data_IF_824807562311
#
_entry.id   IF_824807562311
#
_cell.length_a   1.000
_cell.length_b   1.000
_cell.length_c   1.000
_cell.angle_alpha   90.00
_cell.angle_beta   90.00
_cell.angle_gamma   90.00
#
_symmetry.space_group_name_H-M   'P 1'
#
loop_
_entity.id
_entity.type
_entity.pdbx_description
1 polymer ?
#
# COMPACT_ATOMS: atom_id res chain seq x y z
N UNK A 1 -1.30 -25.93 -11.11
CA UNK A 1 0.14 -25.19 -10.59
C UNK A 1 -0.43 -24.43 -9.23
N UNK A 2 -0.47 -24.94 -8.02
CA UNK A 2 -1.07 -24.44 -6.87
C UNK A 2 -0.15 -23.24 -6.36
N UNK A 3 -0.70 -21.83 -5.80
CA UNK A 3 0.35 -20.74 -5.69
C UNK A 3 -0.18 -20.48 -3.96
N UNK A 4 0.44 -20.32 -3.05
CA UNK A 4 0.05 -20.17 -2.18
C UNK A 4 0.19 -18.44 -1.74
N UNK A 5 -0.27 -17.71 -1.21
CA UNK A 5 -0.22 -16.20 -0.87
C UNK A 5 -0.48 -15.92 0.75
N UNK A 6 0.64 -15.57 1.41
CA UNK A 6 0.71 -15.31 2.86
C UNK A 6 1.01 -14.05 3.21
N UNK A 7 -0.13 -13.36 3.73
CA UNK A 7 -0.42 -12.23 4.27
C UNK A 7 -1.57 -11.45 4.33
N UNK A 8 -1.83 -10.66 4.67
CA UNK A 8 -3.01 -9.90 5.97
C UNK A 8 -3.10 -8.57 6.46
N UNK A 9 -3.62 -8.66 7.01
CA UNK A 9 -4.15 -7.43 8.33
C UNK A 9 -4.41 -6.41 8.20
N UNK A 10 -4.43 -5.71 7.05
CA UNK A 10 -4.39 -3.94 6.18
C UNK A 10 -4.75 -4.13 5.01
N UNK A 11 -5.22 -3.09 4.41
CA UNK A 11 -5.91 -3.08 2.99
C UNK A 11 -4.47 -3.48 2.09
N UNK A 12 -3.06 -2.75 2.87
CA UNK A 12 -1.93 -2.82 2.00
C UNK A 12 -1.10 -4.29 1.26
N UNK A 13 -1.73 -5.31 2.36
CA UNK A 13 -1.47 -5.77 2.23
C UNK A 13 -2.33 -7.02 1.71
N UNK A 14 -3.43 -6.77 1.62
CA UNK A 14 -4.90 -7.38 1.07
C UNK A 14 -4.50 -6.88 -0.55
N UNK A 15 -5.01 -6.04 -1.12
CA UNK A 15 -5.12 -5.69 -2.10
C UNK A 15 -3.90 -6.10 -2.79
N UNK A 16 -3.27 -6.30 -2.97
CA UNK A 16 -1.65 -6.57 -3.47
C UNK A 16 -1.91 -8.08 -3.54
N UNK A 17 -1.78 -9.08 -2.73
CA UNK A 17 -2.37 -10.14 -2.53
C UNK A 17 -3.19 -10.61 -3.54
N UNK A 18 -4.64 -9.99 -3.84
CA UNK A 18 -6.03 -9.82 -4.44
C UNK A 18 -5.28 -9.84 -6.11
N UNK A 19 -4.71 -8.40 -6.37
CA UNK A 19 -4.50 -8.68 -7.53
C UNK A 19 -3.63 -9.53 -8.16
N UNK A 20 -2.29 -10.14 -7.28
CA UNK A 20 -1.69 -10.78 -8.00
C UNK A 20 -2.43 -12.68 -7.97
N UNK A 21 -3.48 -12.64 -6.82
CA UNK A 21 -3.97 -14.11 -7.02
C UNK A 21 -4.83 -13.85 -8.82
N UNK A 22 -5.82 -12.51 -8.86
CA UNK A 22 -5.99 -12.44 -10.20
C UNK A 22 -5.23 -12.63 -11.26
N UNK A 23 -4.04 -12.03 -11.42
CA UNK A 23 -3.29 -12.39 -12.22
C UNK A 23 -2.48 -13.69 -12.41
N UNK A 24 -2.54 -14.82 -11.30
CA UNK A 24 -2.17 -15.74 -11.30
C UNK A 24 -2.90 -16.78 -11.80
N UNK A 25 -4.38 -16.46 -11.12
CA UNK A 25 -5.36 -17.18 -12.12
C UNK A 25 -5.59 -17.25 -13.49
N UNK A 26 -5.40 -15.72 -13.86
CA UNK A 26 -5.55 -15.47 -15.46
C UNK A 26 -4.82 -16.43 -16.63
N UNK A 27 -3.61 -16.65 -16.15
CA UNK A 27 -2.58 -17.83 -16.81
C UNK A 27 -3.06 -18.88 -17.58
N UNK A 28 -4.29 -19.25 -16.53
CA UNK A 28 -4.38 -20.87 -17.08
C UNK A 28 -5.57 -21.65 -16.03
N UNK A 29 -6.51 -22.12 -16.57
CA UNK A 29 -7.29 -23.03 -16.09
C UNK A 29 -6.97 -23.86 -15.13
N UNK A 30 -5.69 -24.69 -15.04
CA UNK A 30 -4.89 -25.56 -14.16
C UNK A 30 -4.42 -24.81 -13.04
N UNK A 31 -4.48 -23.68 -12.93
CA UNK A 31 -3.75 -22.54 -11.69
C UNK A 31 -4.66 -22.57 -10.36
N UNK A 32 -4.39 -22.90 -9.71
CA UNK A 32 -4.62 -22.53 -8.20
C UNK A 32 -4.27 -21.49 -7.21
N UNK A 33 -4.66 -20.75 -6.76
CA UNK A 33 -4.38 -20.46 -5.45
C UNK A 33 -5.55 -20.63 -4.25
N UNK A 34 -4.32 -20.23 -2.79
CA UNK A 34 -4.50 -20.42 -1.89
C UNK A 34 -4.29 -19.04 -1.04
N UNK A 35 -4.55 -18.18 -0.09
CA UNK A 35 -4.06 -17.09 0.40
C UNK A 35 -4.66 -17.71 2.02
N UNK A 36 -3.44 -17.47 2.90
CA UNK A 36 -3.49 -17.54 4.13
C UNK A 36 -3.25 -16.26 4.82
N UNK A 37 -4.47 -15.82 6.00
CA UNK A 37 -4.22 -14.77 6.56
C UNK A 37 -4.09 -15.23 8.12
N UNK A 38 -5.01 -13.99 8.85
CA UNK A 38 -5.36 -13.94 10.36
C UNK A 38 -6.43 -14.28 10.74
N UNK A 39 -7.14 -14.57 12.05
CA UNK A 39 -8.49 -14.82 11.72
C UNK A 39 -9.21 -13.12 12.09
N UNK A 40 -8.23 -12.19 12.46
CA UNK A 40 -9.12 -10.38 12.37
C UNK A 40 -8.56 -9.65 11.53
N UNK A 41 -8.14 -10.02 10.76
CA UNK A 41 -7.65 -8.76 9.54
C UNK A 41 -8.88 -8.77 8.48
N UNK A 42 -8.99 -7.97 7.40
CA UNK A 42 -10.03 -7.52 6.65
C UNK A 42 -9.87 -7.90 5.75
N UNK A 43 -8.45 -9.39 5.42
CA UNK A 43 -8.75 -10.26 4.62
C UNK A 43 -9.76 -11.42 4.66
N UNK A 44 -10.37 -11.53 5.75
CA UNK A 44 -11.73 -12.15 6.21
C UNK A 44 -12.83 -11.86 5.70
N UNK A 45 -13.32 -10.72 5.42
CA UNK A 45 -14.10 -9.71 4.49
C UNK A 45 -13.53 -10.33 2.71
N UNK A 46 -12.45 -9.47 2.65
CA UNK A 46 -12.23 -9.28 0.90
C UNK A 46 -11.54 -10.82 0.10
N UNK A 47 -11.29 -11.24 0.73
CA UNK A 47 -11.02 -12.93 0.21
C UNK A 47 -12.30 -13.70 -0.42
N UNK A 48 -12.97 -13.97 0.69
CA UNK A 48 -14.23 -14.44 0.19
C UNK A 48 -15.21 -13.97 -0.69
N UNK A 49 -15.08 -12.32 -0.29
CA UNK A 49 -15.70 -11.49 -1.08
C UNK A 49 -15.08 -11.39 -2.99
N UNK A 50 -14.09 -12.14 -3.01
CA UNK A 50 -12.95 -12.23 -4.43
C UNK A 50 -13.55 -13.48 -4.72
N UNK A 51 -14.31 -14.76 -4.00
CA UNK A 51 -14.31 -16.03 -4.56
C UNK A 51 -13.41 -16.74 -4.18
N UNK A 52 -12.36 -16.20 -4.11
CA UNK A 52 -10.58 -16.43 -3.22
C UNK A 52 -10.63 -17.70 -2.10
N UNK A 53 -9.66 -19.19 -1.98
CA UNK A 53 -10.10 -19.58 -0.94
C UNK A 53 -9.08 -19.19 0.23
N UNK A 54 -9.40 -19.00 1.28
CA UNK A 54 -9.04 -18.63 2.64
C UNK A 54 -8.41 -19.22 3.94
N UNK A 55 -7.16 -19.57 4.42
CA UNK A 55 -7.02 -20.29 5.10
C UNK A 55 -6.78 -19.25 6.32
N UNK A 56 -6.32 -19.66 7.84
CA UNK A 56 -6.03 -18.56 8.84
C UNK A 56 -5.20 -19.53 9.80
N UNK A 57 -4.16 -18.97 10.23
CA UNK A 57 -3.36 -19.12 10.98
C UNK A 57 -3.19 -18.34 12.39
N UNK A 58 -2.85 -19.21 13.58
CA UNK A 58 -2.52 -18.33 14.84
C UNK A 58 -1.44 -17.78 14.82
N UNK A 59 -1.71 -16.37 14.86
CA UNK A 59 -0.33 -15.29 14.80
C UNK A 59 -0.64 -14.53 15.60
N UNK A 60 0.13 -13.91 16.48
CA UNK A 60 -0.14 -12.23 17.60
C UNK A 60 1.01 -11.87 16.93
N UNK A 61 0.53 -9.98 16.87
CA UNK A 61 1.84 -9.15 16.78
C UNK A 61 3.23 -9.00 17.50
N UNK A 62 4.41 -9.19 17.43
CA UNK A 62 5.39 -9.54 18.43
C UNK A 62 5.59 -7.71 18.96
N UNK A 63 4.38 -7.20 19.30
CA UNK A 63 4.71 -5.60 19.82
C UNK A 63 4.52 -5.75 21.56
N UNK A 64 5.24 -5.88 22.57
CA UNK A 64 5.58 -5.74 23.71
C UNK A 64 6.30 -6.03 24.31
N UNK A 65 6.74 -5.05 24.92
CA UNK A 65 7.95 -5.08 25.59
C UNK A 65 7.44 -5.84 27.87
N UNK A 66 8.06 -7.12 27.60
CA UNK A 66 7.76 -7.77 29.29
C UNK A 66 7.90 -8.94 29.06
N UNK A 67 9.11 -9.62 30.03
CA UNK A 67 9.16 -11.32 29.95
C UNK A 67 8.08 -12.56 29.69
N UNK A 68 6.65 -12.11 30.69
CA UNK A 68 5.50 -12.65 30.25
C UNK A 68 4.99 -12.39 29.11
N UNK A 69 5.29 -11.65 27.96
CA UNK A 69 4.45 -11.05 26.87
C UNK A 69 5.60 -12.02 25.97
N UNK A 70 7.16 -12.21 26.54
CA UNK A 70 8.13 -12.88 25.27
C UNK A 70 7.63 -14.63 25.18
N UNK A 71 7.42 -15.05 26.10
CA UNK A 71 7.03 -16.47 26.35
C UNK A 71 5.47 -17.09 25.31
N UNK A 72 4.87 -15.73 25.81
CA UNK A 72 3.41 -15.79 25.00
C UNK A 72 3.26 -15.34 23.27
N UNK A 73 4.76 -14.81 22.84
CA UNK A 73 4.81 -14.57 21.56
C UNK A 73 5.97 -15.53 20.94
N UNK A 74 6.42 -16.22 21.76
CA UNK A 74 7.05 -17.28 21.62
C UNK A 74 6.27 -18.82 21.44
N UNK A 75 5.33 -18.76 22.11
CA UNK A 75 4.27 -19.94 22.02
C UNK A 75 3.56 -19.85 20.83
N UNK A 76 3.29 -19.02 20.73
CA UNK A 76 2.26 -17.80 19.24
C UNK A 76 2.94 -18.33 18.30
N UNK A 77 3.99 -17.86 18.33
CA UNK A 77 5.28 -18.26 16.89
C UNK A 77 4.72 -20.04 16.75
N UNK A 78 5.42 -20.68 17.58
CA UNK A 78 5.18 -21.87 17.67
C UNK A 78 4.03 -22.79 17.35
N UNK A 79 2.93 -21.99 17.83
CA UNK A 79 1.39 -22.18 17.04
C UNK A 79 1.07 -22.36 15.49
N UNK A 80 1.68 -20.65 15.31
CA UNK A 80 1.38 -20.07 14.08
C UNK A 80 2.52 -21.03 12.92
N UNK A 81 3.24 -21.96 13.48
CA UNK A 81 4.20 -22.74 12.35
C UNK A 81 3.55 -23.75 12.75
N UNK A 82 2.92 -24.50 13.49
CA UNK A 82 2.66 -25.97 13.21
C UNK A 82 1.07 -26.04 12.55
N UNK A 83 0.27 -24.19 12.55
CA UNK A 83 -0.78 -24.25 11.66
C UNK A 83 -0.36 -24.26 10.27
N UNK A 84 1.08 -22.81 10.19
CA UNK A 84 1.33 -22.90 8.83
C UNK A 84 1.84 -24.46 7.86
N UNK A 85 2.56 -25.29 8.76
CA UNK A 85 2.69 -26.74 8.30
C UNK A 85 1.64 -27.84 8.19
N UNK A 86 0.72 -27.50 8.91
CA UNK A 86 -0.79 -28.05 8.55
C UNK A 86 -1.21 -27.69 7.25
N UNK A 87 -1.52 -26.49 7.11
CA UNK A 87 -1.48 -25.60 5.86
C UNK A 87 -1.24 -26.01 4.33
N UNK A 88 0.28 -26.23 4.43
CA UNK A 88 1.12 -26.47 3.47
C UNK A 88 1.00 -28.31 3.21
N UNK A 89 0.25 -28.85 4.31
CA UNK A 89 0.56 -30.30 4.11
C UNK A 89 -0.99 -30.66 3.02
N UNK A 90 -1.81 -29.73 4.05
CA UNK A 90 -3.55 -29.95 2.62
C UNK A 90 -3.58 -29.43 1.09
N UNK A 91 -2.34 -28.17 1.19
CA UNK A 91 -2.42 -27.44 -0.26
C UNK A 91 -1.83 -28.08 -1.29
N UNK A 92 -0.20 -28.62 -0.42
CA UNK A 92 0.94 -29.00 -1.22
C UNK A 92 1.06 -27.82 -2.19
N UNK A 93 1.33 -26.75 -1.69
CA UNK A 93 1.78 -25.36 -3.18
C UNK A 93 3.14 -26.06 -3.58
N UNK A 94 2.79 -25.04 -5.43
CA UNK A 94 4.43 -25.19 -5.73
C UNK A 94 5.27 -24.15 -5.27
N UNK A 95 4.98 -23.16 -5.29
CA UNK A 95 5.62 -21.43 -4.65
C UNK A 95 4.55 -21.10 -3.90
N UNK A 96 5.59 -20.56 -2.72
CA UNK A 96 4.90 -19.61 -1.28
C UNK A 96 5.11 -18.38 -1.60
N UNK A 97 4.25 -17.50 -1.83
CA UNK A 97 4.48 -15.93 -1.51
C UNK A 97 3.79 -14.85 -0.50
N UNK A 98 4.90 -14.44 -0.16
CA UNK A 98 4.79 -13.09 1.07
C UNK A 98 4.12 -11.93 0.27
N UNK A 99 3.26 -11.36 1.13
CA UNK A 99 2.85 -9.87 0.93
C UNK A 99 3.10 -9.20 2.05
N UNK A 100 4.27 -9.22 3.17
CA UNK A 100 3.83 -9.07 4.07
C UNK A 100 2.68 -9.49 5.24
N UNK A 101 2.74 -8.62 6.41
CA UNK A 101 2.23 -8.85 7.81
C UNK A 101 2.14 -9.60 8.55
N UNK A 102 1.43 -9.97 8.99
CA UNK A 102 1.70 -10.90 10.18
C UNK A 102 1.82 -13.09 9.98
N UNK A 103 0.87 -13.20 9.15
CA UNK A 103 0.90 -14.26 8.61
C UNK A 103 1.77 -15.15 7.82
N UNK A 104 2.87 -14.01 6.81
CA UNK A 104 3.84 -14.13 6.27
C UNK A 104 4.72 -14.76 6.64
N UNK A 105 5.15 -14.64 8.24
CA UNK A 105 6.76 -15.08 8.24
C UNK A 105 6.49 -16.44 8.45
N UNK A 106 5.61 -17.08 9.71
CA UNK A 106 5.65 -18.22 9.99
C UNK A 106 5.41 -19.40 8.66
N UNK A 107 4.66 -18.48 7.40
CA UNK A 107 4.40 -19.53 6.06
C UNK A 107 5.41 -19.62 5.62
N UNK A 108 6.14 -18.50 5.28
CA UNK A 108 7.37 -18.60 4.56
C UNK A 108 8.46 -19.29 4.89
N UNK A 109 8.46 -18.89 6.57
CA UNK A 109 9.50 -20.21 6.80
C UNK A 109 9.49 -21.34 6.87
N UNK A 110 7.77 -21.84 7.40
CA UNK A 110 7.48 -23.33 7.07
C UNK A 110 7.69 -24.00 5.69
N UNK A 111 7.31 -22.87 4.91
CA UNK A 111 7.72 -23.52 3.37
C UNK A 111 8.72 -23.23 2.86
N UNK A 112 9.77 -22.63 3.45
CA UNK A 112 11.54 -23.11 3.49
C UNK A 112 11.41 -24.22 3.87
N UNK A 113 11.73 -24.81 5.26
CA UNK A 113 12.00 -25.81 5.62
C UNK A 113 11.07 -27.13 5.30
N UNK A 114 10.17 -26.95 4.45
CA UNK A 114 9.85 -27.82 3.50
C UNK A 114 10.39 -28.14 1.84
N UNK A 115 11.72 -27.08 1.82
CA UNK A 115 12.35 -27.29 0.51
C UNK A 115 11.24 -26.35 -0.78
N UNK A 116 9.67 -25.94 -0.26
CA UNK A 116 9.13 -24.89 -0.86
C UNK A 116 9.78 -23.60 -1.71
N UNK A 117 10.07 -23.49 -2.90
CA UNK A 117 10.53 -21.83 -3.08
C UNK A 117 9.38 -21.09 -2.98
N UNK A 118 9.91 -19.78 -2.20
CA UNK A 118 9.26 -18.66 -2.03
C UNK A 118 9.71 -17.76 -2.25
N UNK A 119 9.25 -16.61 -2.56
CA UNK A 119 8.97 -15.23 -3.01
C UNK A 119 8.34 -13.94 -1.84
N UNK A 120 9.00 -13.22 -1.63
CA UNK A 120 8.58 -11.88 -0.86
C UNK A 120 8.03 -10.73 -1.57
N UNK A 121 7.53 -10.05 -1.09
CA UNK A 121 6.92 -9.03 -1.88
C UNK A 121 7.21 -7.71 -0.65
N UNK A 122 7.86 -6.69 -1.07
CA UNK A 122 8.53 -5.16 -0.23
C UNK A 122 7.65 -4.47 -1.03
N UNK A 123 6.44 -3.52 -0.43
CA UNK A 123 6.27 -2.14 -0.95
C UNK A 123 7.21 -1.28 -0.55
N UNK A 124 7.24 -1.39 0.51
CA UNK A 124 7.90 0.12 1.04
C UNK A 124 9.20 0.72 0.40
N UNK A 125 9.87 1.60 -0.03
CA UNK A 125 11.10 2.52 0.33
C UNK A 125 12.09 1.48 1.31
N UNK A 126 11.87 1.49 2.57
CA UNK A 126 12.38 1.08 4.07
C UNK A 126 12.09 -0.17 3.79
N UNK A 127 12.60 -1.26 3.95
CA UNK A 127 12.57 -2.67 4.06
C UNK A 127 12.36 -2.63 5.32
N UNK A 128 10.83 -3.87 5.90
CA UNK A 128 10.20 -4.24 7.08
C UNK A 128 10.97 -5.02 7.66
N UNK A 129 10.83 -4.96 8.90
CA UNK A 129 11.94 -6.08 9.67
C UNK A 129 11.74 -7.81 9.53
N UNK A 130 10.64 -7.94 9.14
CA UNK A 130 10.05 -9.33 8.89
C UNK A 130 10.46 -9.80 7.77
N UNK A 131 10.72 -8.94 6.59
CA UNK A 131 10.99 -8.91 4.81
C UNK A 131 12.33 -8.78 4.92
N UNK A 132 13.42 -8.37 5.88
CA UNK A 132 14.99 -8.40 5.95
C UNK A 132 15.30 -9.48 6.28
N UNK A 133 14.64 -10.21 7.47
CA UNK A 133 14.63 -11.24 7.62
C UNK A 133 14.44 -12.22 6.63
N UNK A 134 13.16 -12.61 5.72
CA UNK A 134 12.75 -13.59 5.23
C UNK A 134 13.68 -13.32 3.54
N UNK A 135 13.89 -12.37 3.29
CA UNK A 135 15.06 -12.10 2.50
C UNK A 135 16.46 -13.13 2.00
N UNK A 136 16.39 -13.72 3.56
CA UNK A 136 17.43 -14.48 3.55
C UNK A 136 17.21 -15.79 3.05
N UNK A 137 16.03 -16.50 3.34
CA UNK A 137 15.40 -17.58 3.05
C UNK A 137 14.50 -17.74 1.46
N UNK A 138 14.36 -16.45 1.18
CA UNK A 138 13.59 -15.74 0.10
C UNK A 138 14.39 -16.18 -1.66
N UNK A 139 13.88 -17.15 -2.10
CA UNK A 139 14.41 -17.25 -3.33
C UNK A 139 14.42 -16.29 -4.68
N UNK A 140 13.50 -15.14 -4.59
CA UNK A 140 13.54 -13.61 -4.91
C UNK A 140 12.74 -12.68 -4.23
N UNK A 141 12.86 -11.50 -4.67
CA UNK A 141 12.20 -10.06 -3.95
C UNK A 141 11.98 -9.92 -5.07
N UNK A 142 10.10 -9.33 -4.93
CA UNK A 142 9.66 -7.92 -5.51
C UNK A 142 9.76 -6.80 -5.09
N UNK A 143 10.15 -5.74 -5.12
CA UNK A 143 10.03 -4.46 -4.67
C UNK A 143 9.18 -3.67 -4.93
N UNK A 144 8.90 -2.99 -4.25
CA UNK A 144 8.11 -0.94 -4.57
C UNK A 144 8.91 -0.44 -5.28
N UNK A 145 10.12 -0.40 -4.72
CA UNK A 145 11.06 1.06 -4.98
C UNK A 145 12.64 0.60 -5.13
N UNK A 146 13.32 1.28 -5.84
CA UNK A 146 14.57 0.84 -6.45
C UNK A 146 15.26 1.02 -5.11
N UNK A 147 15.53 1.96 -4.32
CA UNK A 147 15.95 1.90 -3.35
C UNK A 147 16.03 0.29 -2.17
N UNK A 148 14.75 -0.29 -2.11
CA UNK A 148 14.77 -0.98 -1.41
C UNK A 148 15.24 -2.82 -2.18
N UNK A 149 15.58 -2.14 -3.40
CA UNK A 149 15.80 -3.71 -4.17
C UNK A 149 17.70 -3.41 -4.35
N UNK A 150 18.63 -2.23 -3.96
CA UNK A 150 19.74 -2.41 -4.07
C UNK A 150 20.33 -3.03 -2.79
N UNK A 151 19.18 -3.43 -1.43
CA UNK A 151 19.47 -3.85 -0.21
C UNK A 151 19.73 -5.24 -0.63
N UNK A 152 19.26 -5.67 -1.39
CA UNK A 152 19.40 -6.99 -1.53
C UNK A 152 19.89 -7.51 -2.92
N UNK A 153 19.92 -6.75 -3.69
CA UNK A 153 21.51 -7.30 -5.13
C UNK A 153 20.27 -8.27 -6.13
N UNK A 154 20.95 -9.25 -6.92
CA UNK A 154 20.41 -9.91 -7.70
C UNK A 154 19.26 -10.75 -7.14
N UNK A 155 18.66 -11.36 -6.29
CA UNK A 155 17.46 -11.46 -5.60
C UNK A 155 16.47 -10.89 -5.80
N UNK A 156 16.49 -9.28 -5.69
CA UNK A 156 15.03 -8.13 -5.94
C UNK A 156 15.32 -7.85 -7.34
N UNK A 157 14.30 -7.33 -7.73
CA UNK A 157 13.80 -7.22 -8.96
C UNK A 157 12.51 -5.99 -8.59
N UNK A 158 12.76 -4.45 -9.12
CA UNK A 158 11.45 -3.15 -8.95
C UNK A 158 10.62 -3.83 -9.81
N UNK A 159 9.66 -3.90 -9.34
CA UNK A 159 8.06 -4.68 -9.96
C UNK A 159 7.47 -3.53 -9.96
N UNK A 160 7.62 -2.75 -9.22
CA UNK A 160 6.55 -1.83 -8.86
C UNK A 160 5.37 -2.08 -7.45
N UNK A 161 4.10 -1.72 -6.97
CA UNK A 161 3.17 -1.78 -6.48
C UNK A 161 2.00 -1.93 -6.86
N UNK A 162 1.56 -3.71 -7.16
CA UNK A 162 0.44 -4.04 -7.93
C UNK A 162 -0.86 -2.73 -7.16
N UNK A 163 -1.54 -2.26 -8.12
CA UNK A 163 -2.38 -1.06 -7.90
C UNK A 163 -3.61 -1.35 -8.84
N UNK A 164 -5.32 -1.50 -8.21
CA UNK A 164 -6.24 -1.84 -8.84
C UNK A 164 -6.15 -1.23 -10.59
N UNK A 165 -6.81 -1.84 -11.44
CA UNK A 165 -6.83 -1.58 -12.69
C UNK A 165 -7.55 0.25 -12.89
N UNK A 166 -8.75 0.38 -12.39
CA UNK A 166 -9.44 1.78 -12.49
C UNK A 166 -8.92 3.18 -12.02
N UNK A 167 -7.79 2.48 -11.49
CA UNK A 167 -6.70 3.96 -11.03
C UNK A 167 -5.82 3.94 -12.21
N UNK A 168 -5.38 3.35 -13.41
CA UNK A 168 -5.02 3.31 -14.08
C UNK A 168 -6.03 4.06 -15.52
N UNK A 169 -6.86 3.85 -15.74
CA UNK A 169 -7.56 4.42 -16.51
C UNK A 169 -8.41 5.80 -16.51
N UNK A 170 -7.85 6.84 -15.01
CA UNK A 170 -7.89 7.86 -14.40
C UNK A 170 -7.72 8.83 -15.48
N UNK A 171 -8.52 9.78 -16.32
CA UNK A 171 -7.84 10.77 -17.20
C UNK A 171 -6.85 11.60 -16.76
N UNK A 172 -6.09 12.30 -17.28
CA UNK A 172 -5.48 13.05 -17.12
C UNK A 172 -5.75 14.57 -16.28
N UNK A 173 -4.85 14.71 -15.26
CA UNK A 173 -5.67 15.84 -14.34
C UNK A 173 -5.86 17.06 -15.47
N UNK A 174 -7.49 18.26 -15.58
CA UNK A 174 -7.26 19.24 -15.72
C UNK A 174 -7.84 20.36 -14.64
N UNK A 175 -7.20 21.48 -14.49
CA UNK A 175 -7.60 21.74 -13.32
C UNK A 175 -8.77 22.64 -13.49
N UNK A 176 -9.89 22.50 -12.27
CA UNK A 176 -10.73 23.19 -12.70
C UNK A 176 -11.15 23.80 -11.26
N UNK A 177 -12.22 24.65 -11.34
CA UNK A 177 -12.91 25.47 -10.46
C UNK A 177 -14.09 25.05 -10.10
N UNK A 178 -14.75 24.83 -8.94
CA UNK A 178 -13.85 24.78 -7.32
C UNK A 178 -13.03 23.68 -7.25
N UNK A 179 -11.65 24.37 -6.31
CA UNK A 179 -10.18 23.28 -6.35
C UNK A 179 -10.97 22.05 -5.59
N UNK A 180 -10.97 20.89 -6.09
CA UNK A 180 -11.64 19.47 -5.27
C UNK A 180 -10.32 19.45 -4.53
N UNK A 181 -10.76 18.97 -3.14
CA UNK A 181 -9.41 18.70 -2.16
C UNK A 181 -10.69 17.18 -1.49
N UNK A 182 -9.89 16.08 -2.29
CA UNK A 182 -9.82 14.62 -0.93
C UNK A 182 -8.85 14.71 0.01
N UNK A 183 -9.20 14.26 1.04
CA UNK A 183 -8.57 13.62 2.45
C UNK A 183 -9.00 12.47 2.28
N UNK A 184 -7.65 11.80 2.88
CA UNK A 184 -7.45 10.36 3.55
C UNK A 184 -6.62 10.13 3.79
N UNK A 185 -7.21 9.50 5.26
CA UNK A 185 -6.02 8.54 6.54
C UNK A 185 -5.24 7.38 6.37
N UNK A 186 -6.55 6.66 5.07
CA UNK A 186 -6.79 5.41 5.08
C UNK A 186 -7.80 4.71 5.83
N UNK A 187 -8.15 3.27 5.77
CA UNK A 187 -9.48 2.55 6.25
C UNK A 187 -9.82 3.06 7.54
N UNK A 188 -8.89 3.52 8.56
CA UNK A 188 -9.11 3.88 9.69
C UNK A 188 -9.59 5.21 10.23
N UNK A 189 -9.02 6.30 8.94
CA UNK A 189 -9.00 7.62 8.96
C UNK A 189 -7.56 7.95 10.04
N UNK A 190 -6.96 9.15 10.18
CA UNK A 190 -6.02 9.30 10.68
C UNK A 190 -6.08 10.73 11.38
N UNK A 191 -6.05 10.54 12.53
CA UNK A 191 -6.32 11.26 13.95
C UNK A 191 -5.46 12.56 14.08
N UNK A 192 -3.97 12.56 13.62
CA UNK A 192 -3.29 13.74 13.36
C UNK A 192 -3.88 14.36 12.19
N UNK A 193 -4.40 14.10 11.02
CA UNK A 193 -5.00 14.62 9.68
C UNK A 193 -6.20 15.30 10.33
N UNK A 194 -7.62 14.68 10.70
CA UNK A 194 -8.48 14.67 11.02
C UNK A 194 -8.41 16.25 11.99
N UNK A 195 -7.77 16.16 13.14
CA UNK A 195 -7.60 17.44 13.75
C UNK A 195 -7.20 18.83 13.29
N UNK A 196 -5.95 18.24 12.89
CA UNK A 196 -5.36 19.65 11.56
C UNK A 196 -6.69 19.79 10.98
N UNK A 197 -7.11 19.68 10.40
CA UNK A 197 -8.04 19.83 9.38
C UNK A 197 -9.72 20.68 10.46
N UNK A 198 -9.77 19.85 11.47
CA UNK A 198 -10.53 20.69 12.44
C UNK A 198 -10.13 22.40 13.00
N UNK A 199 -9.05 22.13 12.98
CA UNK A 199 -8.27 23.45 13.45
C UNK A 199 -8.10 24.61 12.44
N UNK A 200 -7.93 23.79 11.01
CA UNK A 200 -7.85 24.96 9.95
C UNK A 200 -9.16 24.66 9.29
N UNK A 201 -10.39 24.51 9.71
CA UNK A 201 -11.38 24.91 9.32
C UNK A 201 -11.52 26.68 9.34
N UNK A 202 -11.28 27.45 10.36
CA UNK A 202 -11.96 28.80 10.19
C UNK A 202 -10.65 29.47 8.90
N UNK A 203 -9.44 28.90 9.18
CA UNK A 203 -8.67 29.42 8.26
C UNK A 203 -8.53 29.35 6.48
N UNK A 204 -9.59 28.07 6.34
CA UNK A 204 -10.03 27.56 5.00
C UNK A 204 -11.22 28.25 4.73
N UNK A 205 -11.76 28.56 5.87
CA UNK A 205 -13.20 29.57 5.55
C UNK A 205 -12.73 30.84 4.94
N UNK A 206 -12.09 31.60 4.48
CA UNK A 206 -11.69 32.65 4.12
C UNK A 206 -11.67 32.48 2.18
N UNK A 207 -11.54 30.76 1.74
CA UNK A 207 -11.79 30.85 0.69
C UNK A 207 -12.63 29.72 0.62
N UNK A 208 -13.43 29.68 0.98
CA UNK A 208 -14.75 28.34 0.86
C UNK A 208 -15.51 28.11 -0.25
N UNK A 209 -15.90 29.56 -0.97
CA UNK A 209 -16.59 29.63 -2.31
C UNK A 209 -15.73 29.16 -3.19
N UNK A 210 -14.22 29.32 -3.05
CA UNK A 210 -13.45 27.97 -4.21
C UNK A 210 -12.87 26.67 -3.88
N UNK A 211 -13.28 26.40 -2.78
CA UNK A 211 -13.21 25.23 -2.38
C UNK A 211 -14.32 23.85 -2.19
N UNK A 212 -13.99 22.53 -2.68
CA UNK A 212 -14.68 21.29 -2.48
C UNK A 212 -13.82 20.43 -1.12
N UNK A 213 -14.53 19.82 -0.45
CA UNK A 213 -13.59 19.01 0.17
C UNK A 213 -14.37 17.41 0.19
N UNK A 214 -14.18 16.40 0.01
CA UNK A 214 -13.90 15.23 -0.03
C UNK A 214 -13.37 14.13 1.25
N UNK A 215 -13.74 14.71 2.80
CA UNK A 215 -13.11 13.47 3.59
C UNK A 215 -13.20 12.66 4.56
N UNK A 216 -12.18 11.63 4.19
CA UNK A 216 -12.76 10.09 5.04
C UNK A 216 -12.24 10.50 6.14
N UNK A 217 -12.75 10.55 7.34
CA UNK A 217 -12.08 10.69 8.58
C UNK A 217 -12.12 9.12 9.43
N UNK A 218 -12.74 8.23 8.96
CA UNK A 218 -12.73 6.69 9.66
C UNK A 218 -13.89 7.72 10.72
N UNK A 219 -14.59 6.37 11.24
CA UNK A 219 -15.61 6.23 12.04
C UNK A 219 -15.08 7.07 13.48
N UNK A 220 -14.52 7.05 14.01
CA UNK A 220 -13.86 7.57 15.36
C UNK A 220 -14.33 9.29 15.21
N UNK A 221 -13.53 9.75 14.39
CA UNK A 221 -13.69 11.49 14.25
C UNK A 221 -14.69 11.65 13.09
N UNK A 222 -15.67 11.09 12.72
CA UNK A 222 -16.75 11.29 11.89
C UNK A 222 -17.53 12.90 11.95
N UNK A 223 -17.95 12.62 13.26
CA UNK A 223 -19.07 13.81 13.62
C UNK A 223 -18.28 14.89 14.60
N UNK A 224 -16.92 15.12 14.84
CA UNK A 224 -16.34 15.99 15.06
C UNK A 224 -15.43 17.09 13.90
N UNK A 225 -15.19 15.97 12.76
CA UNK A 225 -14.64 16.80 11.61
C UNK A 225 -15.92 17.78 10.85
N UNK A 226 -17.22 16.93 10.71
CA UNK A 226 -18.64 17.40 10.12
C UNK A 226 -18.72 18.59 10.54
N UNK A 227 -18.54 18.45 12.40
CA UNK A 227 -19.21 19.77 12.73
C UNK A 227 -18.30 21.25 12.36
N UNK A 228 -17.10 20.73 12.27
CA UNK A 228 -16.02 22.20 12.15
C UNK A 228 -16.36 22.22 10.88
N UNK A 229 -16.65 21.89 9.84
CA UNK A 229 -16.86 22.05 8.38
C UNK A 229 -18.44 22.92 8.54
N UNK A 230 -19.29 22.60 8.96
CA UNK A 230 -20.77 23.01 9.26
C UNK A 230 -20.69 24.46 9.57
N UNK A 231 -19.93 24.51 10.98
CA UNK A 231 -20.00 25.29 11.43
C UNK A 231 -19.01 26.92 10.69
N UNK A 232 -18.44 26.35 10.05
CA UNK A 232 -16.94 27.20 9.18
C UNK A 232 -17.95 27.66 7.49
N UNK A 233 -19.13 26.87 7.33
CA UNK A 233 -19.78 26.85 6.28
C UNK A 233 -19.11 26.37 4.96
N UNK A 234 -17.99 25.67 5.24
CA UNK A 234 -17.57 25.14 4.09
C UNK A 234 -18.35 24.05 3.31
N UNK A 235 -18.15 23.88 2.18
CA UNK A 235 -18.53 22.68 1.36
C UNK A 235 -17.87 21.57 1.24
N UNK A 236 -18.30 20.90 2.39
CA UNK A 236 -17.56 19.01 2.05
C UNK A 236 -18.36 18.03 2.53
N UNK A 237 -17.76 16.91 1.83
CA UNK A 237 -18.81 15.58 2.18
C UNK A 237 -17.81 14.94 3.24
N UNK A 238 -18.15 14.80 4.31
CA UNK A 238 -16.99 13.76 5.16
C UNK A 238 -18.09 12.54 5.02
N UNK A 239 -17.11 11.18 5.36
CA UNK A 239 -17.70 10.36 5.22
C UNK A 239 -16.59 9.24 6.27
N UNK A 240 -17.06 8.54 6.65
CA UNK A 240 -16.42 7.67 7.73
C UNK A 240 -15.57 6.52 6.73
N UNK A 241 -16.17 6.11 5.57
CA UNK A 241 -15.06 4.98 4.77
C UNK A 241 -15.61 5.72 3.58
N UNK A 242 -14.44 5.27 2.74
CA UNK A 242 -15.04 5.72 0.84
C UNK A 242 -15.13 4.25 0.32
N UNK A 243 -15.64 3.35 -0.47
CA UNK A 243 -15.91 2.45 -1.28
C UNK A 243 -15.26 2.52 -2.87
N UNK A 244 -15.40 3.88 -2.95
CA UNK A 244 -15.40 3.80 -4.71
C UNK A 244 -13.86 5.02 -4.89
N UNK A 245 -12.83 4.86 -4.26
CA UNK A 245 -11.80 5.17 -4.16
C UNK A 245 -10.80 6.06 -5.29
N UNK A 246 -11.10 4.88 -6.58
CA UNK A 246 -10.71 5.74 -7.82
C UNK A 246 -11.89 6.71 -8.57
N UNK A 247 -13.22 6.69 -7.95
CA UNK A 247 -14.14 7.65 -8.49
C UNK A 247 -13.48 9.31 -7.62
N UNK A 248 -13.29 8.86 -6.57
CA UNK A 248 -12.71 9.80 -5.58
C UNK A 248 -11.53 10.43 -5.99
N UNK A 249 -10.54 9.76 -6.02
CA UNK A 249 -9.16 9.99 -7.61
C UNK A 249 -9.53 11.00 -8.68
N UNK A 250 -10.43 10.09 -9.50
CA UNK A 250 -10.50 11.18 -10.79
C UNK A 250 -11.23 12.54 -10.57
N UNK A 251 -11.78 12.47 -9.23
CA UNK A 251 -12.81 13.85 -9.18
C UNK A 251 -11.51 14.97 -8.54
N UNK A 252 -10.92 14.52 -7.87
CA UNK A 252 -9.98 15.29 -7.33
C UNK A 252 -8.83 16.11 -7.93
N UNK A 253 -8.58 17.31 -7.48
CA UNK A 253 -7.70 18.17 -8.18
C UNK A 253 -6.27 17.39 -6.84
N UNK A 254 -6.64 18.06 -6.11
CA UNK A 254 -5.49 17.07 -5.43
C UNK A 254 -5.43 16.72 -3.74
N UNK A 255 -4.94 15.62 -3.25
CA UNK A 255 -4.85 14.72 -2.49
C UNK A 255 -3.98 14.62 -0.99
N UNK A 256 -4.63 14.93 0.05
CA UNK A 256 -4.43 15.05 1.18
C UNK A 256 -4.19 13.42 1.83
N UNK A 257 -3.29 13.16 1.98
CA UNK A 257 -2.91 11.32 2.48
C UNK A 257 -1.78 11.20 3.33
N UNK A 258 -1.74 9.75 3.90
CA UNK A 258 -0.75 9.11 4.45
C UNK A 258 -0.17 8.47 3.50
N UNK A 259 1.30 8.05 3.21
CA UNK A 259 2.29 7.81 2.90
C UNK A 259 2.42 6.34 2.22
N UNK A 260 1.48 5.71 2.76
CA UNK A 260 1.68 4.06 2.60
C UNK A 260 1.74 3.31 1.02
N UNK A 261 2.75 2.57 0.78
CA UNK A 261 3.56 2.20 -0.16
C UNK A 261 2.13 1.97 -1.40
N UNK A 262 1.18 1.61 -0.74
CA UNK A 262 -0.35 1.36 -1.94
C UNK A 262 -0.78 2.89 -2.36
N UNK A 263 -0.78 3.30 -1.04
CA UNK A 263 -1.51 4.70 -1.32
C UNK A 263 -0.54 5.98 -2.28
N UNK A 264 0.67 5.87 -2.11
CA UNK A 264 1.41 6.42 -3.04
C UNK A 264 1.62 6.03 -4.84
N UNK A 265 1.58 4.34 -4.75
CA UNK A 265 1.09 3.92 -5.74
C UNK A 265 -0.36 4.16 -6.95
N UNK A 266 -1.03 4.68 -5.77
CA UNK A 266 -2.33 4.61 -6.23
C UNK A 266 -2.22 6.38 -6.56
N UNK A 267 -1.35 7.15 -6.04
CA UNK A 267 -1.53 8.60 -6.57
C UNK A 267 -1.13 8.48 -7.54
N UNK A 268 0.39 7.59 -7.82
CA UNK A 268 1.00 7.45 -9.13
C UNK A 268 0.31 7.07 -10.59
N UNK A 269 -0.17 6.03 -9.92
CA UNK A 269 -1.39 5.34 -11.44
C UNK A 269 -2.70 6.19 -11.31
N UNK A 270 -3.31 7.06 -10.79
CA UNK A 270 -4.28 7.79 -10.79
C UNK A 270 -3.36 9.01 -11.75
N UNK A 271 -2.31 9.32 -11.49
CA UNK A 271 -1.72 10.73 -12.17
C UNK A 271 -2.41 11.89 -11.73
N UNK A 272 -2.42 11.86 -10.11
CA UNK A 272 -2.56 13.10 -8.88
C UNK A 272 -1.67 13.45 -8.26
N UNK A 273 -1.86 15.27 -8.45
CA UNK A 273 -1.14 16.11 -6.94
C UNK A 273 -1.18 15.27 -5.41
N UNK A 274 -0.49 15.57 -5.08
CA UNK A 274 -0.73 15.26 -3.46
C UNK A 274 0.44 15.49 -2.25
N UNK A 275 -0.42 15.56 -1.45
CA UNK A 275 0.15 16.26 0.32
C UNK A 275 0.19 14.92 0.85
N UNK A 276 1.61 14.57 1.04
CA UNK A 276 2.06 13.43 1.94
C UNK A 276 2.09 13.87 3.57
N UNK A 277 1.66 13.30 4.01
CA UNK A 277 1.41 13.52 5.61
C UNK A 277 1.69 12.11 6.15
N UNK A 278 3.05 11.47 6.48
CA UNK A 278 3.80 10.35 6.68
C UNK A 278 3.13 10.22 8.23
N UNK A 279 2.80 8.69 8.74
CA UNK A 279 2.53 8.45 9.92
C UNK A 279 3.78 8.81 10.98
N UNK A 280 4.16 9.38 12.19
CA UNK A 280 5.09 9.82 12.58
C UNK A 280 5.58 9.17 13.67
N UNK A 281 4.83 7.97 13.56
CA UNK A 281 5.74 7.05 14.91
C UNK A 281 7.11 6.58 14.72
N UNK A 282 8.08 6.78 15.73
CA UNK A 282 9.39 6.44 15.09
C UNK A 282 9.70 4.84 14.68
N UNK A 283 9.08 3.97 15.20
CA UNK A 283 8.82 2.51 14.76
C UNK A 283 8.61 2.45 13.09
N UNK A 284 7.58 3.48 12.07
CA UNK A 284 7.38 3.98 10.82
C UNK A 284 7.72 4.12 9.78
N UNK A 285 9.47 4.25 9.82
CA UNK A 285 10.24 5.17 8.74
C UNK A 285 9.92 5.10 7.51
N UNK A 286 9.20 3.73 7.15
CA UNK A 286 8.80 3.34 5.55
C UNK A 286 7.50 4.37 4.94
N UNK A 287 6.74 4.92 5.66
CA UNK A 287 6.10 5.67 5.12
C UNK A 287 6.73 7.51 4.92
N UNK A 288 7.50 7.32 5.89
CA UNK A 288 8.44 8.67 5.60
C UNK A 288 9.31 8.67 4.11
N UNK A 289 10.14 7.75 4.45
CA UNK A 289 10.59 6.93 3.55
C UNK A 289 9.72 7.19 1.38
N UNK A 290 8.45 6.73 1.81
CA UNK A 290 7.66 6.48 0.45
C UNK A 290 7.84 8.29 0.36
N UNK A 291 7.71 8.47 1.07
CA UNK A 291 6.63 9.80 1.12
C UNK A 291 8.21 11.03 0.33
N UNK A 292 9.11 10.55 0.54
CA UNK A 292 10.39 11.83 0.25
C UNK A 292 10.91 10.99 -1.30
N UNK A 293 10.75 10.04 -1.47
CA UNK A 293 10.57 9.26 -2.86
C UNK A 293 9.46 10.04 -3.91
N UNK A 294 8.12 9.65 -3.63
CA UNK A 294 7.71 10.88 -4.11
C UNK A 294 7.96 12.44 -4.49
N UNK A 295 8.44 12.89 -3.29
CA UNK A 295 8.70 14.24 -3.00
C UNK A 295 9.79 14.36 -3.95
N UNK A 296 10.99 13.69 -4.14
CA UNK A 296 12.40 13.79 -4.52
C UNK A 296 12.31 13.86 -6.16
N UNK A 297 11.19 13.10 -6.73
CA UNK A 297 10.70 13.28 -7.99
C UNK A 297 9.86 13.93 -8.49
N UNK A 298 9.36 14.77 -8.10
CA UNK A 298 8.16 15.91 -7.98
C UNK A 298 7.26 15.64 -7.89
N UNK A 299 6.48 13.91 -7.58
CA UNK A 299 5.33 13.69 -7.98
C UNK A 299 4.47 14.14 -6.71
N UNK A 300 4.81 14.70 -5.43
CA UNK A 300 4.13 15.40 -4.30
C UNK A 300 5.09 15.76 -3.16
N UNK A 301 3.83 16.41 -2.60
CA UNK A 301 4.47 17.53 -1.26
C UNK A 301 4.94 16.33 -0.18
N UNK A 302 5.60 17.20 1.17
CA UNK A 302 5.65 16.49 2.39
C UNK A 302 5.27 17.41 3.34
N UNK A 303 4.79 17.35 4.14
CA UNK A 303 4.89 17.34 6.18
C UNK A 303 4.69 16.24 6.82
N UNK A 304 5.72 16.62 7.47
CA UNK A 304 5.79 15.61 8.05
C UNK A 304 4.61 16.17 9.90
N UNK A 305 4.16 14.64 10.53
CA UNK A 305 3.21 14.89 11.45
C UNK A 305 4.05 15.79 12.67
N UNK A 306 5.25 16.05 12.54
CA UNK A 306 6.15 17.71 13.59
C UNK A 306 5.78 18.70 13.23
N UNK A 307 5.40 18.79 11.85
CA UNK A 307 5.26 19.74 11.39
C UNK A 307 3.80 20.74 11.10
N UNK A 308 3.02 19.59 11.11
CA UNK A 308 1.83 19.21 10.40
C UNK A 308 0.61 20.20 11.37
N UNK A 309 0.80 21.41 10.98
CA UNK A 309 -0.26 22.72 11.73
C UNK A 309 -1.58 23.16 11.02
N UNK A 310 -2.66 23.58 11.45
CA UNK A 310 -3.13 23.83 10.59
C UNK A 310 -2.81 25.23 9.76
N UNK A 311 -2.05 26.07 10.53
CA UNK A 311 -1.49 27.59 9.38
C UNK A 311 -0.68 26.56 8.28
N UNK A 312 0.67 25.76 8.51
CA UNK A 312 1.56 24.88 8.09
C UNK A 312 -0.06 24.30 6.44
N UNK A 313 -0.67 23.63 6.92
CA UNK A 313 -2.00 22.94 6.26
C UNK A 313 -2.56 23.92 4.75
N UNK A 314 -2.93 24.70 5.80
CA UNK A 314 -3.58 25.77 5.18
C UNK A 314 -2.78 26.57 3.67
N UNK A 315 -1.86 27.20 4.18
CA UNK A 315 -0.83 27.68 3.34
C UNK A 315 -0.44 26.69 2.06
N UNK A 316 -0.41 25.04 2.41
CA UNK A 316 0.42 24.36 1.33
C UNK A 316 -1.57 24.24 0.16
N UNK A 317 -2.49 24.10 0.84
CA UNK A 317 -3.35 24.09 0.07
C UNK A 317 -3.96 25.03 -0.75
N UNK A 318 -3.76 26.27 -0.04
CA UNK A 318 -3.64 27.87 -1.02
C UNK A 318 -2.98 27.42 -1.83
N UNK A 319 -1.84 26.84 -1.44
CA UNK A 319 -0.68 27.16 -2.66
C UNK A 319 -1.30 26.54 -3.87
N UNK A 320 -1.64 25.19 -3.72
CA UNK A 320 -1.92 24.32 -4.85
C UNK A 320 -3.00 25.47 -5.14
N UNK A 321 -4.01 25.74 -4.66
CA UNK A 321 -5.17 26.27 -4.81
C UNK A 321 -4.81 27.31 -5.91
N UNK A 322 -3.81 28.12 -5.68
CA UNK A 322 -3.29 29.37 -6.63
C UNK A 322 -2.01 29.07 -7.60
N UNK A 323 -1.88 27.75 -8.17
CA UNK A 323 -0.75 27.44 -8.67
C UNK A 323 -0.94 26.08 -9.14
N UNK A 324 -2.44 26.02 -10.46
CA UNK A 324 -3.17 25.24 -11.31
C UNK A 324 -1.73 24.28 -12.05
N UNK A 325 -0.68 24.82 -12.23
CA UNK A 325 0.24 24.66 -13.64
C UNK A 325 1.38 23.18 -12.59
N UNK A 326 1.28 23.90 -10.90
CA UNK A 326 2.31 23.32 -10.21
C UNK A 326 1.60 22.02 -9.85
N UNK A 327 0.40 21.89 -9.63
CA UNK A 327 -0.88 20.57 -9.73
C UNK A 327 -0.64 20.06 -11.06
N UNK A 328 -0.46 19.97 -12.01
CA UNK A 328 -0.45 19.55 -13.25
C UNK A 328 1.10 19.06 -13.29
N UNK A 329 2.05 19.78 -13.03
CA UNK A 329 3.05 18.99 -12.89
C UNK A 329 3.62 17.72 -12.06
N UNK A 330 3.05 17.82 -10.60
CA UNK A 330 3.14 16.95 -10.04
C UNK A 330 2.45 15.72 -10.39
N UNK A 331 0.91 16.18 -10.78
CA UNK A 331 0.21 14.92 -11.57
C UNK A 331 1.23 14.07 -12.79
N UNK A 332 1.66 15.20 -13.83
CA UNK A 332 2.28 14.17 -14.81
C UNK A 332 3.92 13.23 -14.18
N UNK A 333 4.20 14.09 -12.85
CA UNK A 333 5.74 13.71 -12.31
C UNK A 333 4.75 12.27 -11.60
N UNK A 334 4.08 12.45 -11.25
CA UNK A 334 2.73 11.03 -10.35
C UNK A 334 2.81 10.03 -11.47
N UNK A 335 2.54 10.30 -12.45
CA UNK A 335 2.02 9.06 -13.27
C UNK A 335 3.33 8.40 -14.01
N UNK A 336 4.29 9.48 -14.60
CA UNK A 336 5.43 8.99 -15.48
C UNK A 336 6.34 8.03 -13.81
N UNK A 337 5.47 8.05 -12.45
CA UNK A 337 5.82 6.44 -11.80
C UNK A 337 5.32 5.38 -11.93
N UNK A 338 3.97 5.46 -12.51
CA UNK A 338 3.24 4.41 -12.36
C UNK A 338 3.73 3.19 -13.13
N UNK A 339 3.55 2.02 -12.29
CA UNK A 339 3.86 0.68 -13.00
C UNK A 339 2.46 -0.24 -12.85
N UNK A 340 1.81 -0.11 -14.02
CA UNK A 340 0.63 -0.63 -14.70
C UNK A 340 0.98 -2.28 -14.60
N UNK A 341 2.48 -2.91 -15.12
CA UNK A 341 2.36 -3.92 -15.19
C UNK A 341 3.09 -5.04 -13.85
N UNK A 342 3.32 -4.40 -12.59
CA UNK A 342 3.50 -4.45 -11.42
C UNK A 342 2.64 -6.56 -11.18
N UNK A 343 1.44 -6.35 -11.43
CA UNK A 343 0.98 -7.79 -10.43
C UNK A 343 1.74 -8.91 -11.84
N UNK A 344 1.68 -8.62 -13.07
CA UNK A 344 2.39 -9.39 -14.01
C UNK A 344 3.82 -9.86 -13.54
N UNK A 345 4.64 -8.91 -13.61
CA UNK A 345 6.51 -9.19 -13.20
C UNK A 345 6.49 -10.01 -11.97
N UNK A 346 5.35 -9.43 -10.61
CA UNK A 346 5.55 -9.90 -9.38
C UNK A 346 5.28 -11.52 -10.05
N UNK A 347 4.22 -12.08 -10.77
CA UNK A 347 3.60 -13.13 -10.97
C UNK A 347 5.01 -14.05 -12.24
N UNK A 348 5.60 -13.14 -12.99
CA UNK A 348 6.73 -14.06 -13.57
C UNK A 348 7.99 -14.56 -12.34
N UNK A 349 8.12 -14.06 -11.69
CA UNK A 349 9.05 -13.83 -10.26
C UNK A 349 8.69 -15.15 -9.85
N UNK A 350 7.47 -15.40 -9.11
CA UNK A 350 6.82 -16.25 -8.62
C UNK A 350 7.17 -17.41 -9.50
N UNK A 351 6.54 -17.69 -10.77
CA UNK A 351 6.61 -18.84 -11.75
C UNK A 351 8.46 -19.35 -12.06
N UNK A 352 9.15 -18.49 -12.32
CA UNK A 352 10.60 -18.10 -12.41
C UNK A 352 11.20 -18.93 -11.05
N UNK A 353 10.51 -18.48 -9.85
CA UNK A 353 11.21 -19.06 -8.49
C UNK A 353 10.36 -20.26 -8.34
N UNK A 354 9.52 -20.84 -9.03
CA UNK A 354 8.59 -22.47 -9.02
C UNK A 354 9.30 -23.36 -10.16
N UNK A 355 9.81 -23.22 -11.24
CA UNK A 355 10.89 -23.82 -12.07
C UNK A 355 11.90 -24.94 -10.95
N UNK A 356 12.08 -25.76 -11.13
CA UNK A 356 13.18 -26.93 -10.63
C UNK A 356 14.28 -26.23 -11.70
N UNK A 357 15.30 -26.22 -10.76
CA UNK A 357 16.73 -25.60 -11.65
C UNK A 357 17.34 -24.36 -12.00
N UNK A 358 16.29 -23.79 -12.17
CA UNK A 358 16.28 -21.90 -12.20
C UNK A 358 17.44 -21.26 -11.61
N UNK A 359 18.46 -21.44 -12.51
CA UNK A 359 19.70 -20.07 -12.22
C UNK A 359 19.31 -19.05 -12.29
N UNK A 360 19.52 -17.79 -11.57
CA UNK A 360 19.27 -16.80 -11.73
C UNK A 360 20.26 -15.91 -12.85
N UNK A 361 19.15 -15.63 -14.30
CA UNK A 361 19.42 -15.15 -15.14
C UNK A 361 19.18 -13.82 -15.25
N UNK A 362 19.49 -12.70 -15.94
CA UNK A 362 19.28 -11.34 -15.42
C UNK A 362 18.06 -10.94 -16.24
N UNK A 363 16.89 -10.30 -15.58
CA UNK A 363 15.63 -9.47 -16.21
C UNK A 363 15.87 -8.70 -17.51
N UNK A 364 15.92 -9.29 -18.70
CA UNK A 364 16.51 -8.73 -19.80
C UNK A 364 15.61 -7.11 -19.51
N UNK A 365 15.62 -6.10 -19.34
CA UNK A 365 15.48 -4.83 -19.68
C UNK A 365 15.92 -4.45 -20.98
N UNK A 366 14.35 -4.86 -22.04
CA UNK A 366 14.65 -4.03 -23.21
C UNK A 366 15.21 -2.22 -23.09
N UNK A 367 16.27 -2.26 -23.89
CA UNK A 367 16.43 -0.72 -24.13
C UNK A 367 15.49 -0.81 -25.24
N UNK A 368 14.66 -0.08 -25.63
CA UNK A 368 13.78 0.58 -26.93
C UNK A 368 14.91 1.89 -27.07
N UNK A 369 15.29 1.44 -28.35
CA UNK A 369 16.58 2.05 -29.08
C UNK A 369 15.34 3.40 -29.42
N UNK A 370 15.86 4.40 -29.32
CA UNK A 370 15.89 5.71 -29.79
C UNK A 370 16.52 5.77 -30.83
N UNK A 371 16.05 5.67 -31.91
CA UNK A 371 16.67 5.49 -33.36
C UNK A 371 16.94 6.76 -33.83
N UNK A 372 17.54 7.85 -33.94
CA UNK A 372 17.52 9.08 -35.48
C UNK A 372 16.42 9.62 -36.01
#
# INVERSE_FOLDING_TARGET
>A
MKLLIAGGGTGGHVFPALAIAQEWLSRGAEREVVLVGTQRGIEMKLVPAAGLPLETIRVAGLKGKGGTRLVKNLAMLGSGLSDAFGVLKRHSPAVAFGVGGYAAGPMLLAAWMKGIPNVIFEPNAEPGLTNKVLARLAKRIATGYEISARAWGEKAAVTGCPVRPEFFTIPAHAAGKPFRLLVTGGSQGALPINRTFVEAAALLAARKSELQIVHQTGERDYNHVRAAYAREEIQAEVLPFLTNMAERFAWADAIVCRAGAITAAEVAAAGRAAVFIPFGRATDSHQLRNAQEMSNAGAGRLISESELTAVRLTREIFFLLDQPREIEAMARKARSLARPGAAREIVNLIEAAARPGGKSGPANGQRDAVGT
#
